data_IF_164212725664
#
_entry.id   IF_164212725664
#
_cell.length_a   1.000
_cell.length_b   1.000
_cell.length_c   1.000
_cell.angle_alpha   90.00
_cell.angle_beta   90.00
_cell.angle_gamma   90.00
#
_symmetry.space_group_name_H-M   'P 1'
#
loop_
_entity.id
_entity.type
_entity.pdbx_description
1 polymer ?
#
# COMPACT_ATOMS: atom_id res chain seq x y z
N UNK A 1 -15.76 14.96 72.87
CA UNK A 1 -14.02 15.27 72.53
C UNK A 1 -13.62 13.94 71.65
N UNK A 2 -13.66 12.83 72.05
CA UNK A 2 -13.37 11.75 71.42
C UNK A 2 -13.75 11.30 70.10
N UNK A 3 -15.02 11.51 69.96
CA UNK A 3 -16.10 11.37 68.42
C UNK A 3 -15.33 12.43 67.37
N UNK A 4 -15.20 13.75 67.50
CA UNK A 4 -14.31 14.53 67.31
C UNK A 4 -13.14 15.04 66.69
N UNK A 5 -12.38 14.02 67.46
CA UNK A 5 -11.00 13.19 67.07
C UNK A 5 -10.87 12.87 66.30
N UNK A 6 -11.56 11.75 66.01
CA UNK A 6 -11.94 10.13 64.93
C UNK A 6 -12.37 10.68 63.69
N UNK A 7 -13.47 11.95 63.50
CA UNK A 7 -13.84 12.22 61.96
C UNK A 7 -12.70 13.66 61.49
N UNK A 8 -11.98 13.94 62.75
CA UNK A 8 -10.67 14.53 62.37
C UNK A 8 -9.76 13.81 61.43
N UNK A 9 -9.05 12.87 62.19
CA UNK A 9 -8.50 11.73 61.64
C UNK A 9 -8.83 11.05 60.48
N UNK A 10 -10.17 10.69 60.24
CA UNK A 10 -10.72 10.59 59.00
C UNK A 10 -10.59 11.35 58.23
N UNK A 11 -11.37 12.62 58.08
CA UNK A 11 -11.00 13.11 57.13
C UNK A 11 -9.54 13.63 56.32
N UNK A 12 -8.57 14.25 57.70
CA UNK A 12 -7.34 13.84 57.09
C UNK A 12 -6.48 12.79 56.64
N UNK A 13 -6.78 11.49 56.85
CA UNK A 13 -6.59 10.34 55.81
C UNK A 13 -6.92 10.30 54.88
N UNK A 14 -8.50 10.99 54.45
CA UNK A 14 -9.25 10.81 53.02
C UNK A 14 -8.34 12.04 51.97
N UNK A 15 -8.16 13.06 53.03
CA UNK A 15 -7.20 14.48 52.20
C UNK A 15 -6.28 13.59 52.06
N UNK A 16 -5.34 12.82 52.53
CA UNK A 16 -3.68 12.39 52.22
C UNK A 16 -3.99 11.44 50.58
N UNK A 17 -5.21 10.33 50.99
CA UNK A 17 -5.65 9.51 50.09
C UNK A 17 -5.80 10.26 48.64
N UNK A 18 -6.42 11.12 48.63
CA UNK A 18 -6.87 11.92 47.40
C UNK A 18 -5.99 12.50 47.19
N UNK A 19 -4.74 13.50 47.64
CA UNK A 19 -3.69 14.03 47.49
C UNK A 19 -2.86 12.93 46.76
N UNK A 20 -2.58 11.78 47.28
CA UNK A 20 -1.88 10.90 46.32
C UNK A 20 -2.28 10.15 45.37
N UNK A 21 -3.56 9.94 45.44
CA UNK A 21 -4.53 9.95 43.81
C UNK A 21 -4.44 10.94 42.75
N UNK A 22 -4.66 12.62 43.14
CA UNK A 22 -4.30 13.72 42.35
C UNK A 22 -2.59 13.35 42.11
N UNK A 23 -1.75 12.99 42.81
CA UNK A 23 -0.31 13.43 42.15
C UNK A 23 0.05 11.62 41.60
N UNK A 24 -0.94 10.90 41.40
CA UNK A 24 -0.39 9.55 40.45
C UNK A 24 -1.32 9.88 39.19
N UNK A 25 -2.24 10.88 39.28
CA UNK A 25 -2.97 11.18 37.61
C UNK A 25 -2.25 12.24 37.20
N UNK A 26 -1.21 12.42 36.85
CA UNK A 26 -0.24 13.42 35.65
C UNK A 26 -1.58 14.05 34.98
N UNK A 27 -2.36 14.64 35.66
CA UNK A 27 -3.35 15.69 34.98
C UNK A 27 -2.70 17.10 34.32
N UNK A 28 -2.95 17.12 33.10
CA UNK A 28 -2.10 18.29 32.22
C UNK A 28 -2.30 19.26 32.98
N UNK A 29 -2.23 20.00 33.53
CA UNK A 29 -1.87 21.68 34.53
C UNK A 29 -3.04 22.20 33.68
N UNK A 30 -4.18 22.88 33.50
CA UNK A 30 -5.09 23.32 32.24
C UNK A 30 -4.88 24.58 31.91
N UNK A 31 -3.63 25.24 32.15
CA UNK A 31 -3.12 26.72 31.96
C UNK A 31 -1.49 26.71 31.14
N UNK A 32 -1.13 25.87 30.64
CA UNK A 32 0.00 25.62 29.46
C UNK A 32 -0.53 25.12 28.24
N UNK A 33 -1.25 25.98 28.00
CA UNK A 33 -1.46 26.33 26.61
C UNK A 33 -0.17 26.51 25.87
N UNK A 34 0.66 25.74 25.88
CA UNK A 34 1.96 26.12 24.95
C UNK A 34 1.32 25.55 23.18
N UNK A 35 2.06 26.41 22.72
CA UNK A 35 1.30 26.77 21.04
C UNK A 35 2.29 25.93 19.81
N UNK A 36 2.48 24.71 20.31
CA UNK A 36 2.86 23.33 19.50
C UNK A 36 1.75 22.33 19.21
N UNK A 37 1.26 22.47 17.93
CA UNK A 37 0.27 21.65 17.57
C UNK A 37 0.53 20.55 17.07
N UNK A 38 2.24 20.64 16.79
CA UNK A 38 2.56 19.72 15.83
C UNK A 38 3.79 18.29 16.45
N UNK A 39 2.59 18.10 17.20
CA UNK A 39 2.76 16.46 17.45
C UNK A 39 2.01 15.86 16.19
N UNK A 40 2.80 15.43 15.15
CA UNK A 40 2.19 14.94 14.09
C UNK A 40 1.57 13.58 14.45
N UNK A 41 0.14 14.11 14.20
CA UNK A 41 -0.81 12.73 14.13
C UNK A 41 -0.68 12.14 12.78
N UNK A 42 -0.64 10.94 12.99
CA UNK A 42 -0.98 10.50 11.20
C UNK A 42 -2.11 10.35 11.07
N UNK A 43 -2.64 11.55 10.53
CA UNK A 43 -4.27 11.46 10.16
C UNK A 43 -4.56 11.15 8.27
N UNK A 44 -5.17 10.76 8.04
CA UNK A 44 -5.33 10.65 6.81
C UNK A 44 -6.59 11.04 6.34
N UNK A 45 -5.95 11.91 4.61
CA UNK A 45 -7.05 12.65 4.39
C UNK A 45 -5.70 13.04 2.82
N UNK A 46 -6.63 13.69 1.79
CA UNK A 46 -5.88 13.98 0.56
C UNK A 46 -6.26 15.84 0.35
N UNK A 47 -5.33 16.15 -0.11
CA UNK A 47 -5.47 17.93 -0.26
C UNK A 47 -5.83 18.20 -1.54
N UNK A 48 -6.04 18.99 -2.43
CA UNK A 48 -5.86 19.15 -3.84
C UNK A 48 -5.59 20.49 -3.87
N UNK A 49 -4.84 20.93 -4.40
CA UNK A 49 -4.27 22.42 -4.66
C UNK A 49 -4.65 22.82 -6.17
N UNK A 50 -5.45 23.89 -5.82
CA UNK A 50 -6.05 23.95 -7.67
C UNK A 50 -5.66 25.41 -8.10
N UNK A 51 -4.62 25.79 -8.00
CA UNK A 51 -4.26 27.21 -7.74
C UNK A 51 -3.49 27.51 -9.37
N UNK A 52 -3.08 26.12 -9.98
CA UNK A 52 -3.21 25.75 -11.37
C UNK A 52 -4.22 24.56 -11.99
N UNK A 53 -5.11 25.45 -12.28
CA UNK A 53 -6.43 24.38 -12.86
C UNK A 53 -5.98 23.52 -14.29
N UNK A 54 -4.94 23.76 -14.72
CA UNK A 54 -3.94 22.89 -15.89
C UNK A 54 -3.27 22.24 -15.19
N UNK A 55 -2.14 22.16 -13.77
CA UNK A 55 -1.97 21.26 -12.88
C UNK A 55 -2.20 21.02 -12.00
N UNK A 56 -3.44 20.46 -11.42
CA UNK A 56 -3.72 20.12 -10.22
C UNK A 56 -2.63 19.33 -9.34
N UNK A 57 -2.29 19.53 -8.34
CA UNK A 57 -1.50 19.03 -7.39
C UNK A 57 -2.29 18.50 -6.25
N UNK A 58 -2.18 17.13 -6.27
CA UNK A 58 -2.83 16.11 -5.06
C UNK A 58 -2.08 15.51 -4.39
N UNK A 59 -1.94 16.23 -2.82
CA UNK A 59 -1.26 15.78 -1.68
C UNK A 59 -1.80 14.43 -0.76
N UNK A 60 -1.41 13.25 -1.37
CA UNK A 60 -2.10 12.07 0.00
C UNK A 60 -1.59 12.06 1.14
N UNK A 61 -2.06 12.04 2.59
CA UNK A 61 -1.45 11.99 3.71
C UNK A 61 -1.97 10.40 4.08
N UNK A 62 -1.12 9.73 4.61
CA UNK A 62 -1.43 7.94 4.06
C UNK A 62 -0.63 7.41 5.40
N UNK A 63 -1.58 7.28 6.00
CA UNK A 63 -1.73 6.43 7.34
C UNK A 63 -2.05 5.10 7.30
N UNK A 64 -1.34 3.93 7.60
CA UNK A 64 -1.58 2.37 8.01
C UNK A 64 -1.53 1.34 8.83
N UNK A 65 -1.52 0.53 9.24
CA UNK A 65 -1.64 -0.63 10.26
C UNK A 65 -0.36 -1.12 10.21
N UNK A 66 0.40 -1.19 10.78
CA UNK A 66 1.55 -2.42 10.63
C UNK A 66 0.65 -3.60 10.99
N UNK A 67 1.29 -4.69 10.60
CA UNK A 67 0.75 -6.05 10.38
C UNK A 67 0.48 -6.73 12.03
N UNK A 68 1.16 -6.06 12.86
CA UNK A 68 1.20 -6.26 14.53
C UNK A 68 0.06 -5.33 15.15
N UNK A 69 -0.54 -4.71 14.41
CA UNK A 69 -2.08 -3.37 14.61
C UNK A 69 -1.33 -2.98 15.72
N UNK A 70 -0.03 -3.08 16.33
CA UNK A 70 0.44 -2.06 17.40
C UNK A 70 0.37 -0.49 17.51
N UNK A 71 0.15 -0.55 16.11
CA UNK A 71 1.17 1.30 15.48
C UNK A 71 0.91 1.17 14.33
N UNK A 72 0.76 2.05 13.96
CA UNK A 72 0.81 2.56 12.17
C UNK A 72 2.17 3.72 11.72
N UNK A 73 2.37 3.25 10.40
CA UNK A 73 3.11 3.96 9.45
C UNK A 73 2.60 5.15 8.89
N UNK A 74 3.00 5.93 8.55
CA UNK A 74 2.44 7.48 7.78
C UNK A 74 3.60 8.03 7.08
N UNK A 75 3.19 8.18 5.79
CA UNK A 75 3.53 9.20 4.96
C UNK A 75 2.53 10.28 4.40
N UNK A 76 3.56 11.45 3.12
CA UNK A 76 2.60 11.82 2.45
C UNK A 76 3.45 11.95 1.29
N UNK A 77 2.61 11.99 0.43
CA UNK A 77 3.23 12.43 -1.00
C UNK A 77 2.25 13.02 -2.26
N UNK A 78 2.97 13.90 -3.17
CA UNK A 78 2.33 14.76 -4.08
C UNK A 78 2.23 14.27 -5.14
N UNK A 79 1.27 13.83 -6.37
CA UNK A 79 0.92 13.96 -7.29
C UNK A 79 0.74 15.01 -8.21
N UNK A 80 0.97 14.95 -9.45
CA UNK A 80 0.35 15.52 -10.48
C UNK A 80 -0.61 15.44 -11.21
N UNK A 81 -1.70 15.86 -11.82
CA UNK A 81 -3.03 15.25 -12.39
C UNK A 81 -1.80 15.17 -13.87
N UNK A 82 -1.38 16.61 -14.29
CA UNK A 82 -0.76 16.18 -15.84
C UNK A 82 -0.07 14.74 -16.07
N UNK A 83 0.69 14.35 -14.88
CA UNK A 83 1.69 12.91 -14.70
C UNK A 83 0.70 11.36 -14.63
N UNK A 84 -0.75 11.77 -14.27
CA UNK A 84 -1.47 11.03 -14.13
C UNK A 84 -2.12 10.43 -15.65
N UNK A 85 -2.30 11.88 -16.33
CA UNK A 85 -2.68 12.13 -17.85
C UNK A 85 -2.22 11.62 -18.91
N UNK A 86 -0.46 11.93 -18.36
CA UNK A 86 0.60 11.24 -19.57
C UNK A 86 0.33 9.55 -19.09
N UNK A 87 0.72 9.43 -18.00
CA UNK A 87 -0.10 7.96 -17.64
C UNK A 87 -0.99 6.84 -18.46
N UNK A 88 -2.06 7.86 -18.09
CA UNK A 88 -3.24 7.24 -18.75
C UNK A 88 -3.68 7.18 -20.43
N UNK A 89 -2.36 8.73 -20.75
CA UNK A 89 -2.64 8.58 -22.00
C UNK A 89 -1.51 7.20 -23.10
N UNK A 90 -0.50 7.22 -22.24
CA UNK A 90 0.50 5.69 -22.28
C UNK A 90 -0.35 4.62 -22.55
N UNK A 91 -0.81 4.16 -21.44
CA UNK A 91 -1.44 3.46 -21.27
C UNK A 91 -2.59 2.73 -22.23
N UNK A 92 -3.21 3.73 -22.77
CA UNK A 92 -4.29 4.01 -23.90
C UNK A 92 -3.77 3.67 -25.04
N UNK A 93 -2.02 3.64 -25.29
CA UNK A 93 -1.47 3.53 -26.26
C UNK A 93 -1.04 2.49 -26.43
N UNK A 94 -0.84 1.56 -25.66
CA UNK A 94 -0.35 0.30 -25.24
C UNK A 94 -0.87 -0.96 -26.51
N UNK A 95 0.06 -1.94 -26.86
CA UNK A 95 -0.64 -2.75 -27.76
C UNK A 95 0.33 -4.18 -27.84
N UNK A 96 -0.47 -4.72 -27.40
CA UNK A 96 0.15 -6.30 -27.34
C UNK A 96 -0.72 -7.47 -28.33
N UNK A 97 0.78 -7.70 -29.17
CA UNK A 97 0.39 -8.97 -30.59
C UNK A 97 0.23 -9.95 -29.49
N UNK A 98 0.19 -10.63 -28.66
CA UNK A 98 0.62 -12.14 -27.97
C UNK A 98 -0.73 -12.43 -27.91
N UNK A 99 -0.78 -13.64 -28.52
CA UNK A 99 -2.06 -14.27 -28.37
C UNK A 99 -2.65 -15.50 -27.04
N UNK A 100 -1.50 -15.92 -26.38
CA UNK A 100 -1.60 -16.41 -25.36
C UNK A 100 -1.78 -15.19 -23.79
N UNK A 101 -2.60 -15.67 -23.26
CA UNK A 101 -3.35 -14.94 -21.93
C UNK A 101 -2.09 -14.50 -21.11
N UNK A 102 -0.75 -14.93 -20.42
CA UNK A 102 -0.16 -14.95 -19.81
C UNK A 102 1.05 -13.84 -20.34
N UNK A 103 1.47 -14.10 -21.79
CA UNK A 103 2.03 -13.36 -22.36
C UNK A 103 1.84 -11.94 -22.50
N UNK A 104 0.30 -11.99 -23.14
CA UNK A 104 -0.33 -10.68 -22.98
C UNK A 104 -0.69 -9.83 -22.29
N UNK A 105 -0.77 -10.43 -20.97
CA UNK A 105 -0.85 -9.63 -19.77
C UNK A 105 0.41 -9.34 -19.45
N UNK A 106 1.49 -10.41 -19.68
CA UNK A 106 3.27 -9.58 -19.17
C UNK A 106 3.41 -8.59 -20.25
N UNK A 107 3.00 -8.36 -21.25
CA UNK A 107 3.49 -7.10 -21.96
C UNK A 107 2.45 -6.07 -21.64
N UNK A 108 2.01 -6.08 -21.23
CA UNK A 108 0.74 -4.79 -20.48
C UNK A 108 1.51 -4.51 -18.99
N UNK A 109 1.62 -5.69 -18.18
CA UNK A 109 1.99 -4.89 -16.92
C UNK A 109 3.89 -4.21 -17.04
N UNK A 110 4.34 -4.99 -17.99
CA UNK A 110 5.80 -4.51 -18.33
C UNK A 110 5.63 -3.32 -19.23
N UNK A 111 5.32 -2.76 -19.76
CA UNK A 111 5.38 -1.71 -20.22
C UNK A 111 4.51 -0.46 -19.48
N UNK A 112 3.60 -0.69 -18.69
CA UNK A 112 3.16 0.26 -17.22
C UNK A 112 4.10 0.30 -15.95
N UNK A 113 4.73 -0.52 -15.91
CA UNK A 113 5.96 -0.70 -15.01
C UNK A 113 7.30 0.18 -15.42
N UNK A 114 7.74 -0.51 -16.52
CA UNK A 114 8.40 0.63 -17.45
C UNK A 114 8.62 1.77 -17.86
N UNK A 115 7.44 2.54 -17.82
CA UNK A 115 6.94 3.99 -18.03
C UNK A 115 6.81 4.75 -17.12
N UNK A 116 6.29 4.02 -15.69
CA UNK A 116 6.57 4.62 -14.45
C UNK A 116 7.19 4.76 -13.80
N UNK A 117 8.34 3.84 -13.18
CA UNK A 117 8.91 3.82 -12.47
C UNK A 117 9.93 4.39 -12.08
N UNK A 118 10.11 5.20 -12.74
CA UNK A 118 10.94 6.87 -12.78
C UNK A 118 10.18 7.63 -12.02
N UNK A 119 8.80 7.55 -12.40
CA UNK A 119 7.35 8.97 -11.83
C UNK A 119 7.37 8.94 -10.70
N UNK A 120 7.68 7.41 -9.81
CA UNK A 120 7.31 6.96 -8.20
C UNK A 120 8.22 6.94 -7.49
N UNK A 121 9.95 7.61 -7.77
CA UNK A 121 10.68 7.71 -7.18
C UNK A 121 10.39 8.18 -5.58
N UNK A 122 9.79 9.32 -5.28
CA UNK A 122 9.33 10.45 -4.36
C UNK A 122 8.43 9.23 -3.58
N UNK A 123 7.95 8.33 -3.53
CA UNK A 123 7.12 7.63 -2.93
C UNK A 123 8.15 6.55 -2.33
N UNK A 124 8.67 6.06 -2.97
CA UNK A 124 9.86 4.54 -3.18
C UNK A 124 11.03 5.48 -1.63
N UNK A 125 11.42 7.08 -2.06
CA UNK A 125 11.96 7.38 -1.26
C UNK A 125 11.84 7.61 0.45
N UNK A 126 10.55 8.10 0.53
CA UNK A 126 9.67 7.94 1.26
C UNK A 126 9.53 6.65 2.20
N UNK A 127 9.04 5.43 1.60
CA UNK A 127 9.09 4.58 1.99
C UNK A 127 10.19 4.04 2.45
N UNK A 128 11.05 4.47 1.94
CA UNK A 128 12.78 4.06 2.38
C UNK A 128 13.28 4.37 4.06
N UNK A 129 12.87 5.84 3.76
CA UNK A 129 13.24 6.98 4.76
C UNK A 129 12.63 6.33 6.26
N UNK A 130 11.23 5.69 5.90
CA UNK A 130 10.47 4.82 7.16
C UNK A 130 11.16 3.72 7.54
N UNK A 131 11.38 3.01 6.57
CA UNK A 131 12.46 1.47 6.77
C UNK A 131 13.11 1.84 7.60
N UNK A 132 14.47 3.14 7.04
CA UNK A 132 15.81 3.26 8.06
C UNK A 132 15.34 4.03 9.13
N UNK A 133 14.32 4.91 9.42
CA UNK A 133 13.84 5.72 11.17
C UNK A 133 13.76 4.45 11.94
N UNK A 134 12.87 2.90 11.11
CA UNK A 134 12.27 2.06 12.09
C UNK A 134 13.52 1.13 12.17
N UNK A 135 14.18 1.00 11.54
CA UNK A 135 15.74 -0.18 11.41
C UNK A 135 14.76 -1.27 10.65
N UNK A 136 14.44 -1.26 9.69
CA UNK A 136 13.46 -2.47 9.65
C UNK A 136 14.67 -3.32 8.97
N UNK A 137 14.35 -4.40 9.25
CA UNK A 137 15.07 -5.65 8.35
C UNK A 137 14.37 -5.72 6.66
N UNK A 138 15.05 -6.53 5.74
CA UNK A 138 14.77 -6.34 4.34
C UNK A 138 13.10 -6.94 4.18
N UNK A 139 12.83 -7.97 5.30
CA UNK A 139 11.67 -8.87 5.12
C UNK A 139 10.37 -7.71 5.82
N UNK A 140 11.10 -7.16 6.63
CA UNK A 140 10.09 -6.39 7.00
C UNK A 140 9.76 -4.68 6.72
N UNK A 141 10.91 -4.43 5.87
CA UNK A 141 10.99 -3.75 4.48
C UNK A 141 9.89 -3.52 3.61
N UNK A 142 9.91 -5.06 3.57
CA UNK A 142 9.12 -5.74 2.06
C UNK A 142 7.60 -5.70 2.53
N UNK A 143 7.32 -5.77 3.75
CA UNK A 143 6.02 -5.81 4.65
C UNK A 143 5.43 -4.27 4.89
N UNK A 144 6.31 -3.39 5.00
CA UNK A 144 5.81 -1.93 4.74
C UNK A 144 5.49 -1.99 4.00
N UNK A 145 5.84 -1.67 2.19
CA UNK A 145 5.47 -2.06 1.15
C UNK A 145 4.50 -2.28 0.50
N UNK A 146 3.97 -3.45 1.37
CA UNK A 146 3.52 -4.58 0.55
C UNK A 146 1.63 -4.06 1.65
N UNK A 147 1.94 -3.93 2.79
CA UNK A 147 0.86 -3.21 3.83
C UNK A 147 0.36 -1.74 3.25
N UNK A 148 1.35 -1.15 3.11
CA UNK A 148 0.67 0.46 2.18
C UNK A 148 -0.55 0.25 0.61
N UNK A 149 0.30 -0.34 0.36
CA UNK A 149 -0.69 -1.04 -1.09
C UNK A 149 -1.99 -1.38 -0.69
N UNK A 150 -2.15 -2.35 0.01
CA UNK A 150 -3.49 -2.94 0.77
C UNK A 150 -4.13 -2.87 1.57
N UNK A 151 -3.60 -1.42 2.18
CA UNK A 151 -4.47 -0.35 2.75
C UNK A 151 -5.09 0.40 2.21
N UNK A 152 -4.96 0.78 0.69
CA UNK A 152 -5.60 1.74 -0.30
C UNK A 152 -6.98 0.40 -0.83
N UNK A 153 -8.01 1.40 -0.28
CA UNK A 153 -9.18 1.05 -0.87
C UNK A 153 -9.30 0.00 -2.14
N UNK A 154 -9.87 -0.86 -2.05
CA UNK A 154 -10.24 -1.79 -3.52
C UNK A 154 -10.94 -1.22 -4.29
N UNK A 155 -10.91 -1.10 -5.21
CA UNK A 155 -11.87 -0.29 -6.42
C UNK A 155 -11.83 -0.96 -7.51
N UNK A 156 -13.29 -1.70 -8.05
CA UNK A 156 -13.05 -2.56 -9.56
C UNK A 156 -12.87 -0.82 -10.51
N UNK A 157 -11.60 -2.06 -11.48
CA UNK A 157 -11.07 -1.30 -12.97
C UNK A 157 -11.71 -1.94 -14.36
N UNK A 158 -12.41 -1.41 -15.36
CA UNK A 158 -13.31 -2.10 -15.94
C UNK A 158 -13.30 -1.90 -17.27
N UNK A 159 -12.86 -2.06 -18.23
CA UNK A 159 -12.73 -1.54 -19.53
C UNK A 159 -13.95 -0.90 -20.42
N UNK A 160 -15.06 -1.73 -19.47
CA UNK A 160 -16.74 -1.51 -19.94
C UNK A 160 -16.70 -0.82 -19.46
N UNK A 161 -18.27 0.12 -19.37
CA UNK A 161 -19.12 0.72 -18.14
C UNK A 161 -19.47 0.02 -17.04
N UNK A 162 -19.05 0.58 -15.22
CA UNK A 162 -19.15 -0.10 -14.49
C UNK A 162 -20.37 -0.66 -14.35
N UNK A 163 -20.70 -2.17 -13.87
CA UNK A 163 -21.81 -2.86 -13.92
C UNK A 163 -21.77 -3.38 -12.46
N UNK A 164 -21.16 -3.22 -11.17
CA UNK A 164 -21.00 -3.63 -9.99
C UNK A 164 -21.01 -2.46 -9.18
N UNK A 165 -21.51 -2.24 -8.06
CA UNK A 165 -21.79 -1.50 -6.53
C UNK A 165 -21.48 -1.96 -5.42
N UNK A 166 -21.10 -2.97 -5.04
CA UNK A 166 -20.55 -3.19 -3.56
C UNK A 166 -19.18 -3.07 -3.64
N UNK A 167 -18.23 -2.21 -4.83
CA UNK A 167 -17.08 -1.33 -4.17
C UNK A 167 -17.35 -0.18 -5.00
N UNK A 168 -16.51 0.98 -4.56
CA UNK A 168 -16.00 1.78 -5.75
C UNK A 168 -15.77 1.32 -7.44
N UNK A 169 -15.65 2.30 -8.05
CA UNK A 169 -15.96 1.58 -9.85
C UNK A 169 -15.09 2.70 -10.55
N UNK A 170 -14.76 2.59 -11.26
CA UNK A 170 -13.68 2.98 -13.00
C UNK A 170 -13.95 2.39 -13.80
N UNK A 171 -14.98 2.76 -14.78
CA UNK A 171 -15.51 2.25 -15.78
C UNK A 171 -14.64 2.87 -16.76
N UNK A 172 -14.41 2.21 -18.60
CA UNK A 172 -13.84 2.58 -19.34
C UNK A 172 -12.54 2.73 -19.21
N UNK A 173 -11.87 1.92 -18.82
CA UNK A 173 -10.47 1.91 -18.28
C UNK A 173 -9.35 1.05 -19.29
N UNK A 174 -8.87 1.33 -20.17
CA UNK A 174 -8.26 0.64 -20.97
C UNK A 174 -7.41 -1.03 -20.20
N UNK A 175 -7.97 -2.10 -21.01
CA UNK A 175 -7.80 -3.35 -20.29
C UNK A 175 -8.36 -3.15 -19.42
N UNK A 176 -8.82 -2.64 -18.19
CA UNK A 176 -9.56 -2.74 -16.78
C UNK A 176 -8.00 -2.84 -16.07
N UNK A 177 -7.32 -2.09 -16.21
CA UNK A 177 -6.35 -1.65 -14.87
C UNK A 177 -5.73 0.33 -15.24
N UNK A 178 -5.23 0.44 -14.04
CA UNK A 178 -4.74 1.74 -13.73
C UNK A 178 -2.71 1.50 -13.94
N UNK A 179 -1.97 2.83 -14.18
CA UNK A 179 -0.70 2.58 -14.84
C UNK A 179 -0.61 2.63 -12.75
N UNK A 180 1.01 2.57 -12.84
CA UNK A 180 1.18 2.62 -11.22
C UNK A 180 0.61 4.57 -10.83
N UNK A 181 1.27 5.28 -11.60
CA UNK A 181 1.09 6.48 -11.65
C UNK A 181 -0.77 6.94 -11.33
N UNK A 182 -1.52 6.68 -12.38
CA UNK A 182 -2.40 6.11 -12.24
C UNK A 182 -3.50 5.94 -11.13
N UNK A 183 -2.52 4.88 -10.41
CA UNK A 183 -3.09 4.43 -8.94
C UNK A 183 -2.71 5.47 -8.08
N UNK A 184 -1.40 5.90 -8.04
CA UNK A 184 -1.38 6.51 -6.70
C UNK A 184 -1.94 8.44 -6.75
N UNK A 185 -2.01 8.84 -7.65
CA UNK A 185 -2.99 9.73 -8.12
C UNK A 185 -4.11 9.89 -7.45
N UNK A 186 -4.82 8.69 -7.96
CA UNK A 186 -6.42 8.31 -7.50
C UNK A 186 -6.87 7.45 -6.32
N UNK A 187 -5.60 6.84 -5.88
CA UNK A 187 -5.86 5.65 -4.91
C UNK A 187 -7.31 4.70 -5.26
N UNK A 188 -7.62 4.63 -6.24
CA UNK A 188 -8.22 3.52 -7.13
C UNK A 188 -7.74 2.59 -7.71
N UNK A 189 -7.74 1.27 -7.17
CA UNK A 189 -7.06 -0.09 -8.11
C UNK A 189 -7.68 -1.01 -7.97
N UNK A 190 -7.61 -2.17 -8.75
CA UNK A 190 -7.94 -3.82 -8.42
C UNK A 190 -6.92 -4.18 -8.28
N UNK A 191 -6.98 -5.45 -8.60
CA UNK A 191 -5.78 -6.56 -7.97
C UNK A 191 -4.96 -6.74 -9.26
N UNK A 192 -4.94 -6.26 -10.71
CA UNK A 192 -4.15 -5.96 -11.30
C UNK A 192 -3.10 -4.68 -11.09
N UNK A 193 -4.43 -3.68 -11.12
CA UNK A 193 -3.16 -1.81 -10.91
C UNK A 193 -2.50 -2.77 -9.60
N UNK A 194 -2.98 -2.88 -8.50
CA UNK A 194 -1.63 -2.78 -7.19
C UNK A 194 -0.65 -4.16 -7.71
N UNK A 195 -1.19 -4.66 -8.24
CA UNK A 195 0.13 -5.71 -8.71
C UNK A 195 1.03 -5.26 -9.30
N UNK A 196 1.02 -4.26 -10.15
CA UNK A 196 2.07 -3.50 -11.62
C UNK A 196 2.76 -2.86 -10.19
N UNK A 197 2.33 -2.00 -9.57
CA UNK A 197 2.85 -0.65 -8.49
C UNK A 197 3.31 -1.70 -7.62
N UNK A 198 3.09 -2.59 -7.03
CA UNK A 198 3.91 -3.68 -6.09
C UNK A 198 5.33 -4.31 -6.67
N UNK A 199 5.23 -4.82 -7.60
CA UNK A 199 6.01 -5.01 -8.32
C UNK A 199 7.15 -3.99 -8.59
N UNK A 200 6.57 -2.65 -9.13
CA UNK A 200 7.55 -2.00 -9.62
C UNK A 200 8.33 -1.38 -8.59
N UNK A 201 7.93 -1.27 -7.14
CA UNK A 201 8.76 -0.89 -5.83
C UNK A 201 9.53 -1.76 -5.69
N UNK A 202 9.06 -2.97 -5.34
CA UNK A 202 9.54 -3.80 -5.30
C UNK A 202 11.25 -4.39 -5.98
N UNK A 203 10.95 -4.24 -7.09
CA UNK A 203 12.08 -4.30 -8.20
C UNK A 203 12.83 -3.09 -7.80
N UNK A 204 12.68 -1.76 -7.49
CA UNK A 204 13.34 -0.99 -7.69
C UNK A 204 14.28 -1.29 -5.93
N UNK A 205 14.20 -1.85 -5.20
CA UNK A 205 14.85 -1.76 -4.04
C UNK A 205 15.30 -3.54 -3.73
N UNK A 206 15.55 -4.22 -5.30
CA UNK A 206 16.41 -4.72 -5.68
C UNK A 206 15.43 -6.37 -5.18
N UNK A 207 14.38 -6.50 -4.50
CA UNK A 207 13.59 -7.57 -4.18
C UNK A 207 12.79 -8.92 -5.86
N UNK A 208 13.18 -9.77 -5.55
CA UNK A 208 12.83 -10.46 -6.51
C UNK A 208 11.56 -11.06 -6.42
N UNK A 209 10.59 -10.00 -7.14
CA UNK A 209 8.89 -10.54 -7.15
C UNK A 209 8.52 -11.03 -8.26
N UNK A 210 7.17 -11.85 -8.56
CA UNK A 210 6.30 -12.25 -9.87
C UNK A 210 5.08 -11.51 -9.83
N UNK A 211 4.76 -11.45 -10.84
CA UNK A 211 3.32 -11.18 -10.94
C UNK A 211 2.53 -12.14 -11.25
N UNK A 212 1.91 -12.72 -10.74
CA UNK A 212 0.64 -13.87 -11.06
C UNK A 212 -0.51 -14.02 -11.34
N UNK A 213 -1.24 -14.25 -11.97
CA UNK A 213 -2.62 -13.95 -12.67
C UNK A 213 -2.47 -15.37 -12.56
N UNK A 214 -4.36 -15.29 -12.58
CA UNK A 214 -5.35 -16.65 -13.07
C UNK A 214 -6.42 -16.60 -13.74
N UNK A 215 -6.86 -16.95 -15.07
CA UNK A 215 -7.99 -16.25 -15.91
C UNK A 215 -9.17 -17.74 -14.82
N UNK A 216 -9.01 -18.13 -14.23
CA UNK A 216 -10.04 -18.81 -13.74
C UNK A 216 -10.46 -18.12 -12.27
N UNK A 217 -9.39 -17.61 -11.48
CA UNK A 217 -10.06 -17.15 -10.74
C UNK A 217 -10.51 -15.74 -10.92
N UNK A 218 -10.03 -15.11 -11.96
CA UNK A 218 -10.03 -13.67 -12.44
C UNK A 218 -9.35 -12.64 -11.99
N UNK A 219 -8.39 -13.16 -11.14
CA UNK A 219 -7.51 -12.21 -10.25
C UNK A 219 -5.98 -12.63 -10.51
N UNK A 220 -5.20 -11.25 -9.55
CA UNK A 220 -3.80 -11.29 -10.08
C UNK A 220 -3.31 -10.40 -8.41
N UNK A 221 -1.72 -10.95 -7.94
CA UNK A 221 -1.17 -11.06 -7.19
C UNK A 221 -0.15 -10.84 -7.65
N UNK A 222 0.74 -11.02 -6.17
CA UNK A 222 2.56 -11.00 -6.43
C UNK A 222 2.69 -12.15 -6.00
N UNK A 223 3.70 -12.75 -6.25
CA UNK A 223 4.65 -13.51 -5.39
C UNK A 223 6.27 -13.41 -5.11
N UNK A 224 6.80 -13.78 -4.30
CA UNK A 224 8.15 -13.01 -3.48
C UNK A 224 8.78 -13.63 -3.00
N UNK A 225 10.46 -13.78 -3.56
CA UNK A 225 11.56 -14.50 -3.12
C UNK A 225 12.01 -13.59 -1.62
N UNK A 226 11.09 -14.15 -0.49
CA UNK A 226 11.48 -13.52 0.62
C UNK A 226 11.45 -14.55 1.85
N UNK A 227 12.40 -14.61 2.74
CA UNK A 227 12.23 -15.81 4.10
C UNK A 227 10.47 -15.72 4.59
N UNK A 228 9.59 -16.51 4.38
CA UNK A 228 8.22 -16.66 4.38
C UNK A 228 8.07 -17.93 5.09
N UNK A 229 6.58 -18.90 5.36
CA UNK A 229 6.26 -19.88 5.15
C UNK A 229 4.78 -20.06 4.94
N UNK A 230 4.27 -21.12 3.75
CA UNK A 230 2.80 -21.13 3.75
C UNK A 230 3.15 -21.61 2.26
N UNK A 231 2.32 -20.99 1.18
CA UNK A 231 2.11 -21.36 0.03
C UNK A 231 2.76 -20.69 -0.90
N UNK A 232 3.65 -21.69 -1.94
CA UNK A 232 4.70 -20.47 -2.61
C UNK A 232 4.95 -21.62 -4.10
N UNK A 233 5.22 -20.99 -4.74
CA UNK A 233 5.82 -21.81 -6.29
C UNK A 233 7.49 -21.81 -6.48
N UNK A 234 8.25 -22.52 -6.86
CA UNK A 234 9.49 -22.81 -6.95
C UNK A 234 9.54 -22.21 -8.20
N UNK A 235 10.34 -21.09 -8.81
CA UNK A 235 10.61 -20.60 -10.07
C UNK A 235 12.56 -20.74 -10.18
N UNK A 236 12.78 -20.81 -11.24
CA UNK A 236 13.91 -20.98 -11.01
C UNK A 236 15.35 -21.16 -9.91
N UNK A 237 14.96 -22.31 -9.10
CA UNK A 237 15.24 -22.67 -8.21
C UNK A 237 15.40 -21.78 -6.83
N UNK A 238 13.97 -20.67 -7.18
CA UNK A 238 13.72 -20.09 -5.54
C UNK A 238 12.42 -20.06 -5.19
N UNK A 239 11.99 -20.27 -4.14
CA UNK A 239 10.73 -19.89 -3.38
C UNK A 239 10.38 -19.10 -3.51
N UNK A 240 9.02 -18.32 -4.57
CA UNK A 240 8.32 -17.25 -4.26
C UNK A 240 7.19 -17.48 -3.67
N UNK A 241 6.76 -16.77 -2.38
CA UNK A 241 5.33 -17.01 -1.56
C UNK A 241 4.51 -15.98 -2.36
N UNK A 242 3.47 -16.21 -2.26
CA UNK A 242 2.21 -15.82 -2.86
C UNK A 242 1.52 -14.60 -1.86
N UNK A 243 1.41 -13.73 -2.17
CA UNK A 243 1.06 -12.29 -1.29
C UNK A 243 -0.34 -11.91 -1.87
N UNK A 244 -0.94 -11.81 -1.41
CA UNK A 244 -2.43 -11.27 -1.68
C UNK A 244 -2.55 -10.09 -1.66
N UNK A 245 -2.99 -9.01 -2.21
CA UNK A 245 -2.54 -7.50 -2.55
C UNK A 245 -3.83 -6.81 -1.98
N UNK A 246 -5.29 -7.16 -1.98
CA UNK A 246 -6.36 -6.76 -2.65
C UNK A 246 -7.23 -6.43 -0.76
N UNK A 247 -6.39 -6.78 0.11
CA UNK A 247 -7.27 -6.29 1.42
C UNK A 247 -5.61 -6.46 2.59
N UNK A 248 -6.24 -5.82 3.41
CA UNK A 248 -5.18 -5.93 4.42
C UNK A 248 -5.29 -7.17 5.19
N UNK A 249 -4.05 -7.57 5.75
CA UNK A 249 -3.74 -8.52 6.79
C UNK A 249 -3.39 -10.02 6.00
N UNK A 250 -3.20 -9.90 5.21
CA UNK A 250 -2.57 -11.09 4.00
C UNK A 250 -1.32 -10.90 4.35
N UNK A 251 -0.45 -12.01 4.77
CA UNK A 251 0.65 -11.96 5.02
C UNK A 251 1.44 -13.15 3.58
N UNK A 252 3.00 -12.83 3.25
CA UNK A 252 3.35 -13.57 2.74
C UNK A 252 2.82 -15.25 2.96
N UNK A 253 3.38 -16.36 2.24
CA UNK A 253 2.64 -17.59 1.81
C UNK A 253 1.37 -17.71 1.94
N UNK A 254 0.22 -16.57 2.26
CA UNK A 254 -1.24 -16.89 2.36
C UNK A 254 -2.17 -16.63 1.20
N UNK A 255 -2.79 -17.92 0.92
CA UNK A 255 -4.10 -17.80 -0.37
C UNK A 255 -4.89 -17.57 0.21
N UNK A 256 -6.01 -17.28 0.15
CA UNK A 256 -7.23 -17.25 0.29
C UNK A 256 -7.86 -18.26 0.20
N UNK A 257 -8.89 -18.86 0.75
CA UNK A 257 -9.46 -20.43 0.33
C UNK A 257 -10.20 -20.79 -0.43
N UNK A 258 -10.51 -19.50 -1.33
CA UNK A 258 -11.53 -19.71 -2.68
C UNK A 258 -10.42 -19.52 -3.49
N UNK A 259 -9.45 -19.28 -3.60
CA UNK A 259 -8.09 -19.15 -4.72
C UNK A 259 -7.12 -19.72 -4.54
N UNK A 260 -7.17 -21.18 -3.55
CA UNK A 260 -5.99 -21.84 -2.76
C UNK A 260 -5.49 -22.52 -3.93
N UNK A 261 -6.33 -23.16 -4.85
CA UNK A 261 -5.21 -24.29 -5.99
C UNK A 261 -4.59 -23.20 -6.62
N UNK A 262 -2.90 -23.59 -6.38
CA UNK A 262 -2.00 -23.36 -6.96
C UNK A 262 -1.47 -23.71 -8.68
N UNK A 263 -2.65 -25.09 -8.86
CA UNK A 263 -2.34 -24.81 -10.41
C UNK A 263 -2.67 -23.95 -11.38
N UNK A 264 -3.53 -23.08 -10.83
CA UNK A 264 -4.03 -22.25 -11.54
C UNK A 264 -4.05 -21.00 -11.66
N UNK A 265 -2.71 -20.47 -10.77
CA UNK A 265 -1.89 -19.77 -10.77
C UNK A 265 -0.36 -19.55 -11.70
N UNK A 266 -0.59 -18.67 -12.59
CA UNK A 266 0.60 -18.87 -13.51
C UNK A 266 1.44 -16.72 -13.41
N UNK A 267 2.59 -18.08 -13.96
CA UNK A 267 4.02 -16.68 -13.77
C UNK A 267 3.13 -15.55 -14.87
N UNK A 268 3.24 -14.15 -14.87
CA UNK A 268 2.88 -13.57 -15.60
C UNK A 268 4.04 -13.10 -16.25
N UNK A 269 4.63 -11.74 -15.02
CA UNK A 269 5.97 -10.94 -15.05
C UNK A 269 6.54 -11.55 -14.34
N UNK A 270 8.31 -12.06 -14.82
CA UNK A 270 8.88 -12.27 -13.81
C UNK A 270 9.92 -11.10 -13.95
N UNK A 271 10.64 -11.34 -12.79
CA UNK A 271 11.35 -10.17 -11.73
C UNK A 271 12.79 -10.39 -12.76
N UNK A 272 13.41 -11.09 -13.55
CA UNK A 272 14.22 -10.72 -14.39
C UNK A 272 13.96 -10.31 -15.95
N UNK A 273 12.39 -10.41 -15.97
CA UNK A 273 11.96 -9.93 -17.73
C UNK A 273 12.54 -8.86 -18.12
N UNK A 274 13.14 -8.44 -18.87
CA UNK A 274 13.35 -7.72 -19.78
C UNK A 274 12.91 -7.58 -21.28
N UNK A 275 12.37 -6.32 -21.90
CA UNK A 275 11.85 -6.55 -23.24
C UNK A 275 13.52 -6.84 -24.06
N UNK A 276 13.77 -7.90 -24.89
CA UNK A 276 14.62 -7.59 -25.43
C UNK A 276 14.88 -6.67 -26.64
N UNK A 277 15.01 -5.60 -26.43
CA UNK A 277 15.19 -4.53 -27.80
C UNK A 277 16.19 -5.10 -28.78
N UNK A 278 14.94 -5.02 -29.68
CA UNK A 278 15.99 -5.28 -30.45
C UNK A 278 17.26 -4.52 -31.35
N UNK A 279 18.13 -4.58 -30.44
CA UNK A 279 19.60 -4.42 -31.08
C UNK A 279 19.40 -5.27 -32.71
N UNK A 280 19.45 -4.28 -33.50
CA UNK A 280 19.33 -4.34 -35.01
C UNK A 280 17.56 -4.65 -35.42
N UNK A 281 17.13 -3.34 -35.75
CA UNK A 281 16.97 -2.90 -37.34
C UNK A 281 16.07 -1.71 -37.35
#
# INVERSE_FOLDING_TARGET
MKRFLKIITILFVIYTMLSMVINLINLPNPGEYDGDWDTAYCDEYSRVDTLDLTNVQQTHYRSWNKYTFDSLYCLSYQMSSIASDHSKEFRNKIYSRERNYEKYWRNIYYELYNADRENIHFLQDSLQQIAFQNQLTRNEFAKLIVSFVQDIPYSYVTSGPCDKTDHPCRGNERFGILSPVEFLYTLSGDCDTRSVLLYSILKHFGYDSLIMISNEYRHAMIAIDLPASGDHIIHKGKKFYFWETTNTGWLPGMLPPDTNNIAYWKITLDHEYQTVTSSYR
#
